data_IF_568499686115
#
_entry.id   IF_568499686115
#
_cell.length_a   1.000
_cell.length_b   1.000
_cell.length_c   1.000
_cell.angle_alpha   90.00
_cell.angle_beta   90.00
_cell.angle_gamma   90.00
#
_symmetry.space_group_name_H-M   'P 1'
#
loop_
_entity.id
_entity.type
_entity.pdbx_description
1 polymer ?
#
# COMPACT_ATOMS: atom_id res chain seq x y z
N UNK A 1 -5.16 14.92 -10.97
CA UNK A 1 -4.07 13.69 -11.65
C UNK A 1 -3.61 14.16 -13.03
N UNK A 2 -2.37 14.01 -12.85
CA UNK A 2 -2.00 13.52 -14.48
C UNK A 2 -2.54 13.17 -15.72
N UNK A 3 -3.26 13.99 -16.86
CA UNK A 3 -3.59 12.99 -17.30
C UNK A 3 -2.59 13.08 -18.88
N UNK A 4 -2.73 11.96 -20.04
CA UNK A 4 -1.78 11.59 -20.72
C UNK A 4 -2.43 11.30 -21.71
N UNK A 5 -1.93 11.63 -23.01
CA UNK A 5 -2.56 11.92 -24.69
C UNK A 5 -2.37 10.39 -25.30
N UNK A 6 -1.66 9.41 -24.68
CA UNK A 6 -1.55 8.07 -25.06
C UNK A 6 -1.44 6.96 -23.62
N UNK A 7 -2.14 5.92 -23.98
CA UNK A 7 -1.86 5.05 -22.80
C UNK A 7 -0.23 4.71 -22.69
N UNK A 8 0.83 4.66 -23.96
CA UNK A 8 1.77 3.98 -23.60
C UNK A 8 2.68 5.35 -22.73
N UNK A 9 2.44 6.42 -23.40
CA UNK A 9 2.66 7.55 -22.67
C UNK A 9 2.45 7.37 -21.21
N UNK A 10 1.31 6.95 -20.80
CA UNK A 10 1.18 6.83 -19.27
C UNK A 10 2.16 5.77 -18.41
N UNK A 11 2.48 4.46 -19.34
CA UNK A 11 2.48 3.66 -18.84
C UNK A 11 4.39 3.61 -18.61
N UNK A 12 4.90 4.71 -19.69
CA UNK A 12 5.84 5.34 -19.93
C UNK A 12 6.42 6.38 -18.13
N UNK A 13 5.66 6.38 -18.19
CA UNK A 13 5.32 7.73 -16.74
C UNK A 13 5.39 6.49 -15.61
N UNK A 14 4.42 5.61 -15.30
CA UNK A 14 4.72 4.60 -14.28
C UNK A 14 5.71 3.66 -14.41
N UNK A 15 6.67 3.09 -15.74
CA UNK A 15 7.45 2.14 -15.36
C UNK A 15 8.67 3.76 -14.66
N UNK A 16 8.33 4.80 -14.31
CA UNK A 16 9.61 5.43 -13.99
C UNK A 16 9.36 5.74 -12.77
N UNK A 17 8.00 5.45 -12.15
CA UNK A 17 8.24 5.83 -10.41
C UNK A 17 8.93 4.63 -9.23
N UNK A 18 8.83 4.69 -7.90
CA UNK A 18 9.30 4.53 -7.15
C UNK A 18 8.73 2.97 -6.97
N UNK A 19 7.52 3.05 -6.66
CA UNK A 19 6.46 2.05 -6.60
C UNK A 19 6.60 1.18 -7.63
N UNK A 20 6.69 1.44 -8.88
CA UNK A 20 6.72 0.25 -9.99
C UNK A 20 8.14 0.25 -10.71
N UNK A 21 9.53 0.39 -9.40
CA UNK A 21 10.70 0.26 -10.10
C UNK A 21 10.41 -1.46 -10.19
N UNK A 22 11.33 -2.42 -11.57
CA UNK A 22 11.15 -3.57 -11.84
C UNK A 22 9.93 -4.36 -12.95
N UNK A 23 8.85 -3.65 -12.87
CA UNK A 23 7.91 -3.49 -14.06
C UNK A 23 7.88 -4.96 -14.22
N UNK A 24 7.27 -6.04 -13.39
CA UNK A 24 6.50 -7.43 -13.23
C UNK A 24 5.36 -7.66 -13.82
N UNK A 25 5.27 -8.53 -14.15
CA UNK A 25 3.51 -8.87 -15.52
C UNK A 25 2.89 -8.35 -14.10
N UNK A 26 2.85 -8.83 -12.64
CA UNK A 26 1.87 -7.96 -11.49
C UNK A 26 1.11 -6.36 -11.49
N UNK A 27 2.84 -5.89 -11.99
CA UNK A 27 2.59 -4.99 -11.88
C UNK A 27 2.36 -4.18 -13.16
N UNK A 28 1.97 -4.69 -14.42
CA UNK A 28 1.49 -4.36 -15.62
C UNK A 28 0.08 -4.52 -15.72
N UNK A 29 -0.56 -5.67 -14.90
CA UNK A 29 -1.55 -5.93 -14.32
C UNK A 29 -2.12 -5.00 -13.53
N UNK A 30 -2.11 -4.66 -12.74
CA UNK A 30 -2.37 -3.50 -11.69
C UNK A 30 -2.23 -2.30 -12.38
N UNK A 31 -1.06 -1.60 -12.86
CA UNK A 31 -1.02 -0.51 -13.77
C UNK A 31 -2.25 -0.26 -14.49
N UNK A 32 -2.86 -1.65 -15.46
CA UNK A 32 -3.56 -1.56 -16.53
C UNK A 32 -5.36 -1.55 -15.94
N UNK A 33 -4.99 -2.18 -14.47
CA UNK A 33 -6.78 -1.70 -13.79
C UNK A 33 -6.88 -0.69 -13.22
N UNK A 34 -5.77 -0.06 -12.94
CA UNK A 34 -5.75 1.33 -12.31
C UNK A 34 -5.99 2.33 -13.09
N UNK A 35 -6.02 2.68 -14.65
CA UNK A 35 -6.02 3.22 -15.61
C UNK A 35 -7.30 3.29 -16.29
N UNK A 36 -7.83 4.63 -17.05
CA UNK A 36 -9.00 4.50 -18.05
C UNK A 36 -8.66 5.67 -18.91
N UNK A 37 -9.32 5.39 -20.09
CA UNK A 37 -9.46 6.39 -21.00
C UNK A 37 -11.05 7.02 -20.73
N UNK A 38 -10.51 8.30 -20.53
CA UNK A 38 -11.70 9.29 -19.73
C UNK A 38 -12.32 10.36 -21.29
N UNK A 39 -13.54 10.57 -20.98
CA UNK A 39 -14.65 11.15 -22.27
C UNK A 39 -13.87 12.27 -22.79
N UNK A 40 -12.82 12.68 -22.65
CA UNK A 40 -11.97 13.62 -23.76
C UNK A 40 -10.86 12.89 -24.28
N UNK A 41 -11.13 11.58 -24.85
CA UNK A 41 -10.07 10.51 -25.42
C UNK A 41 -8.87 10.97 -24.48
N UNK A 42 -8.68 11.16 -23.08
CA UNK A 42 -7.04 11.18 -22.69
C UNK A 42 -7.32 10.31 -21.77
N UNK A 43 -5.73 9.22 -21.11
CA UNK A 43 -5.53 8.43 -20.13
C UNK A 43 -5.52 9.31 -19.07
N UNK A 44 -6.18 8.55 -18.04
CA UNK A 44 -5.57 9.12 -16.40
C UNK A 44 -6.09 8.14 -15.36
N UNK A 45 -5.75 8.03 -14.30
CA UNK A 45 -6.48 6.99 -12.92
C UNK A 45 -7.82 7.09 -13.12
N UNK A 46 -8.43 5.69 -12.74
CA UNK A 46 -9.37 5.44 -12.55
C UNK A 46 -10.02 5.74 -11.04
N UNK A 47 -9.01 5.95 -10.00
CA UNK A 47 -9.19 7.41 -8.86
C UNK A 47 -8.97 8.93 -9.09
N UNK A 48 -10.58 8.81 -8.70
CA UNK A 48 -10.83 10.47 -8.73
C UNK A 48 -9.95 11.73 -7.79
N UNK A 49 -9.51 12.44 -7.94
CA UNK A 49 -9.00 13.62 -7.14
C UNK A 49 -9.85 13.78 -5.52
N UNK A 50 -11.54 13.91 -6.04
CA UNK A 50 -12.03 13.96 -4.58
C UNK A 50 -12.52 13.02 -3.90
N UNK A 51 -11.96 11.35 -4.35
CA UNK A 51 -11.62 10.37 -3.16
C UNK A 51 -10.36 10.84 -2.33
N UNK A 52 -9.30 11.14 -3.23
CA UNK A 52 -7.94 11.42 -2.48
C UNK A 52 -8.53 12.18 -1.40
N UNK A 53 -8.73 13.69 -1.95
CA UNK A 53 -9.34 14.84 -1.27
C UNK A 53 -10.10 15.22 -0.23
N UNK A 54 -10.80 13.71 0.06
CA UNK A 54 -11.82 14.30 1.16
C UNK A 54 -12.02 13.45 1.99
N UNK A 55 -10.40 12.39 2.23
CA UNK A 55 -10.32 11.39 3.07
C UNK A 55 -9.62 11.88 4.41
N UNK A 56 -9.05 13.43 4.13
CA UNK A 56 -8.46 13.78 5.18
C UNK A 56 -9.14 14.26 5.88
N UNK A 57 -10.60 14.61 5.95
CA UNK A 57 -11.29 15.87 6.99
C UNK A 57 -12.12 14.61 7.72
N UNK A 58 -12.40 13.44 7.06
CA UNK A 58 -12.83 12.27 8.27
C UNK A 58 -11.77 11.34 8.62
N UNK A 59 -10.56 11.28 8.25
CA UNK A 59 -8.96 10.68 8.81
C UNK A 59 -8.85 11.69 10.40
N UNK A 60 -8.71 12.75 10.07
CA UNK A 60 -8.58 13.36 11.38
C UNK A 60 -9.36 13.75 11.95
N UNK A 61 -10.74 13.61 11.62
CA UNK A 61 -11.71 13.85 12.93
C UNK A 61 -12.19 13.07 14.47
N UNK A 62 -11.36 11.82 14.37
CA UNK A 62 -11.39 10.83 15.03
C UNK A 62 -9.78 10.50 15.64
N UNK A 63 -9.92 10.77 16.96
CA UNK A 63 -7.89 10.08 17.08
C UNK A 63 -8.10 8.82 16.94
N UNK A 64 -6.74 8.21 16.30
CA UNK A 64 -6.70 7.07 16.14
C UNK A 64 -6.54 5.67 16.90
N UNK A 65 -5.42 5.14 16.68
CA UNK A 65 -5.27 4.01 17.63
C UNK A 65 -4.67 4.79 19.09
N UNK A 66 -5.93 4.84 19.92
CA UNK A 66 -5.67 5.23 21.30
C UNK A 66 -6.45 4.57 22.72
N UNK A 67 -6.88 3.40 22.10
CA UNK A 67 -7.38 2.19 23.10
C UNK A 67 -6.56 0.75 22.67
N UNK A 68 -6.20 -0.21 23.76
CA UNK A 68 -6.04 -1.32 24.07
C UNK A 68 -6.58 -2.52 23.12
N UNK A 69 -6.12 -2.97 22.48
CA UNK A 69 -6.65 -3.79 21.22
C UNK A 69 -6.26 -5.50 21.04
N UNK A 70 -7.10 -6.35 21.94
CA UNK A 70 -6.17 -7.78 21.78
C UNK A 70 -6.26 -8.75 21.19
N UNK A 71 -6.70 -8.48 19.58
CA UNK A 71 -6.92 -8.88 18.27
C UNK A 71 -5.58 -9.06 17.63
N UNK A 72 -4.96 -10.58 17.71
CA UNK A 72 -3.96 -10.55 17.08
C UNK A 72 -3.39 -9.94 15.96
N UNK A 73 -2.26 -9.27 15.84
CA UNK A 73 -2.26 -8.28 14.87
C UNK A 73 -1.29 -8.38 14.13
N UNK A 74 -1.09 -8.55 12.89
CA UNK A 74 0.56 -8.73 11.45
C UNK A 74 1.45 -7.06 11.39
N UNK A 75 2.17 -6.35 11.61
CA UNK A 75 2.73 -5.76 11.38
C UNK A 75 3.35 -5.75 9.93
N UNK A 76 3.37 -5.78 8.85
CA UNK A 76 4.27 -6.22 7.87
C UNK A 76 5.30 -4.63 7.72
N UNK A 77 6.51 -4.37 7.92
CA UNK A 77 7.20 -3.69 7.56
C UNK A 77 8.53 -4.09 6.79
N UNK A 78 8.19 -3.37 5.69
CA UNK A 78 9.07 -3.13 4.49
C UNK A 78 10.28 -2.25 4.70
N UNK A 79 11.39 -2.82 4.38
CA UNK A 79 12.81 -2.33 4.38
C UNK A 79 12.86 -0.91 4.22
N UNK A 80 11.86 -0.31 2.67
CA UNK A 80 12.13 0.61 2.07
C UNK A 80 10.80 1.63 2.22
N UNK A 81 9.70 1.03 3.43
CA UNK A 81 8.86 1.52 3.58
C UNK A 81 8.50 3.01 4.26
N UNK A 82 7.33 3.03 4.16
CA UNK A 82 6.80 4.15 6.05
C UNK A 82 7.10 3.43 7.31
N UNK A 83 6.70 4.11 8.17
CA UNK A 83 6.49 3.21 9.50
C UNK A 83 7.83 2.79 9.71
N UNK A 84 9.12 3.51 10.03
CA UNK A 84 9.75 2.62 10.34
C UNK A 84 10.54 2.75 11.52
N UNK A 85 10.50 3.66 12.12
CA UNK A 85 11.32 4.74 12.84
C UNK A 85 10.19 4.63 14.54
N UNK A 86 10.82 3.82 15.44
CA UNK A 86 10.54 3.75 16.66
C UNK A 86 9.20 4.81 17.15
N UNK A 87 9.06 6.06 16.94
CA UNK A 87 8.32 6.75 16.94
C UNK A 87 7.05 7.00 16.67
N UNK A 88 7.65 6.23 14.82
CA UNK A 88 6.11 5.80 14.28
C UNK A 88 5.02 4.79 14.64
N UNK A 89 6.12 3.67 15.22
CA UNK A 89 5.42 2.63 15.68
C UNK A 89 4.89 2.75 17.20
N UNK A 90 5.76 3.64 18.13
CA UNK A 90 5.07 3.57 19.37
C UNK A 90 3.61 3.27 19.65
N UNK A 91 2.39 3.97 18.91
CA UNK A 91 1.50 3.65 19.12
C UNK A 91 0.38 2.34 19.01
N UNK A 92 0.99 1.62 17.93
CA UNK A 92 1.14 0.15 17.40
C UNK A 92 1.16 -0.66 18.91
N UNK A 93 3.06 -0.77 19.08
CA UNK A 93 3.40 -1.12 20.45
C UNK A 93 2.64 -1.10 21.72
N UNK A 94 2.14 0.38 21.24
CA UNK A 94 1.50 0.46 23.03
C UNK A 94 0.34 0.14 23.26
N UNK A 95 -0.88 0.10 22.29
CA UNK A 95 -1.98 -0.16 22.03
C UNK A 95 -2.75 -1.73 21.39
N UNK A 96 -1.44 -2.21 20.62
CA UNK A 96 -1.95 -3.54 19.52
C UNK A 96 -0.97 -4.27 20.89
N UNK A 97 -1.69 -5.41 21.87
CA UNK A 97 -1.22 -6.41 22.80
C UNK A 97 -0.78 -7.69 22.07
N UNK A 98 -1.29 -7.74 20.83
CA UNK A 98 -0.79 -9.10 20.62
C UNK A 98 -0.15 -8.63 19.00
N UNK A 99 1.19 -7.90 19.25
CA UNK A 99 1.27 -7.36 17.40
C UNK A 99 2.73 -8.19 17.54
N UNK A 100 2.55 -8.49 16.59
CA UNK A 100 3.76 -9.27 15.50
C UNK A 100 4.50 -7.85 14.34
N UNK A 101 5.51 -7.54 14.71
CA UNK A 101 6.26 -6.74 13.49
C UNK A 101 6.96 -7.87 12.40
N UNK A 102 6.80 -8.32 11.54
CA UNK A 102 7.76 -8.69 10.31
C UNK A 102 8.27 -7.44 9.67
N UNK A 103 9.83 -7.84 8.71
CA UNK A 103 10.23 -6.95 7.99
C UNK A 103 10.75 -7.94 6.92
N UNK A 104 10.14 -7.36 6.06
CA UNK A 104 10.04 -7.75 4.59
C UNK A 104 11.11 -7.07 3.16
N UNK A 105 11.60 -7.83 2.33
CA UNK A 105 12.16 -6.70 1.15
C UNK A 105 11.32 -5.88 0.96
N UNK A 106 11.56 -4.85 0.14
CA UNK A 106 10.87 -3.71 -0.97
C UNK A 106 10.37 -2.63 -0.25
N UNK A 107 10.10 -1.73 -1.06
CA UNK A 107 9.18 -0.49 -0.76
C UNK A 107 7.87 -0.67 -0.39
N UNK A 108 7.27 0.37 0.21
CA UNK A 108 6.14 0.42 0.40
C UNK A 108 4.90 -0.28 -0.15
N UNK A 109 5.02 -1.32 -1.10
CA UNK A 109 4.15 -1.39 -2.07
C UNK A 109 4.66 -2.94 -2.12
N UNK A 110 5.21 -3.44 -0.84
CA UNK A 110 5.71 -4.80 -0.74
C UNK A 110 4.91 -5.86 -1.31
N UNK A 111 3.82 -6.01 -1.19
CA UNK A 111 2.76 -6.75 -1.66
C UNK A 111 2.93 -6.74 -3.53
N UNK A 112 3.55 -6.01 -3.96
CA UNK A 112 3.21 -6.15 -5.44
C UNK A 112 4.73 -5.91 -5.80
N UNK A 113 5.82 -5.56 -5.12
CA UNK A 113 7.33 -5.69 -5.77
C UNK A 113 7.99 -6.50 -5.11
N UNK A 114 7.32 -7.47 -3.76
CA UNK A 114 8.21 -8.90 -3.71
C UNK A 114 6.96 -9.24 -2.91
N UNK A 115 6.06 -9.84 -3.65
CA UNK A 115 4.57 -10.38 -3.53
C UNK A 115 4.78 -12.01 -2.55
N UNK A 116 5.82 -12.54 -2.97
CA UNK A 116 6.30 -13.53 -2.20
C UNK A 116 6.70 -13.81 -1.14
N UNK A 117 7.53 -12.73 -0.67
CA UNK A 117 7.81 -12.73 0.79
C UNK A 117 6.46 -12.14 1.91
N UNK A 118 6.21 -10.97 0.98
CA UNK A 118 4.81 -10.85 1.58
C UNK A 118 3.55 -11.80 2.12
N UNK A 119 3.36 -12.76 0.80
CA UNK A 119 2.14 -13.66 0.62
C UNK A 119 2.81 -14.53 1.92
N UNK A 120 4.04 -15.31 1.76
CA UNK A 120 4.96 -16.22 3.21
C UNK A 120 4.43 -15.59 4.57
N UNK A 121 4.58 -14.14 4.34
CA UNK A 121 4.92 -13.40 5.93
C UNK A 121 2.27 -13.05 5.89
N UNK A 122 2.46 -13.33 5.46
CA UNK A 122 0.78 -13.49 5.84
C UNK A 122 0.20 -14.79 6.17
N UNK A 123 0.51 -15.78 5.48
CA UNK A 123 0.09 -17.21 5.30
C UNK A 123 0.86 -18.03 6.73
N UNK A 124 1.81 -17.47 6.85
CA UNK A 124 2.49 -18.05 8.44
C UNK A 124 1.64 -17.08 8.99
N UNK A 125 1.50 -16.09 9.91
CA UNK A 125 0.49 -15.48 10.69
C UNK A 125 -0.58 -15.84 10.98
N UNK A 126 -1.55 -16.40 9.61
CA UNK A 126 -2.79 -17.32 9.77
C UNK A 126 -2.70 -18.21 10.17
N UNK A 127 -1.53 -18.86 9.54
CA UNK A 127 -1.63 -20.36 10.23
C UNK A 127 -1.10 -20.55 11.45
N UNK A 128 -0.40 -19.74 11.87
CA UNK A 128 -0.03 -20.13 13.64
C UNK A 128 -1.73 -19.53 14.08
N UNK A 129 -2.86 -19.32 13.64
CA UNK A 129 -4.19 -18.70 14.57
C UNK A 129 -5.14 -19.64 14.06
N UNK A 130 -5.14 -20.45 13.33
CA UNK A 130 -6.27 -20.91 12.56
C UNK A 130 -6.06 -22.92 13.14
N UNK A 131 -5.37 -23.08 13.98
CA UNK A 131 -4.95 -24.14 14.71
C UNK A 131 -3.91 -24.04 16.13
#
# INVERSE_FOLDING_TARGET
MKAYDSYEEAENNARCLKQDRGWSLLQEEVFQASIEQKEDGRWGSKFGVAARDSIFADVMDVAGLTEAVEIPTLFIQPEEGLNRTEWQLKPYRTYLKQLQIVRVPGNHWAFLVQPQAFNITVEQFLRDRLF
#
